data_IF_846639592721
#
_entry.id   IF_846639592721
#
_cell.length_a   1.000
_cell.length_b   1.000
_cell.length_c   1.000
_cell.angle_alpha   90.00
_cell.angle_beta   90.00
_cell.angle_gamma   90.00
#
_symmetry.space_group_name_H-M   'P 1'
#
loop_
_entity.id
_entity.type
_entity.pdbx_description
1 polymer ?
#
# COMPACT_ATOMS: atom_id res chain seq x y z
N UNK A 1 20.02 14.15 -19.63
CA UNK A 1 20.86 13.36 -18.15
C UNK A 1 19.94 12.48 -17.65
N UNK A 2 20.79 11.30 -16.93
CA UNK A 2 19.79 10.23 -16.75
C UNK A 2 20.09 10.08 -15.58
N UNK A 3 19.19 10.03 -14.73
CA UNK A 3 18.96 9.62 -13.15
C UNK A 3 18.63 8.08 -12.69
N UNK A 4 19.33 7.54 -11.90
CA UNK A 4 19.02 6.54 -11.56
C UNK A 4 18.35 6.60 -9.78
N UNK A 5 17.34 5.22 -9.78
CA UNK A 5 18.03 5.24 -8.25
C UNK A 5 17.48 3.55 -8.03
N UNK A 6 17.97 3.15 -6.69
CA UNK A 6 17.90 1.53 -6.33
C UNK A 6 17.05 1.55 -5.29
N UNK A 7 16.27 0.73 -5.28
CA UNK A 7 15.65 -0.20 -4.17
C UNK A 7 15.57 -1.41 -3.53
N UNK A 8 15.48 -1.35 -2.37
CA UNK A 8 16.04 -3.26 -1.87
C UNK A 8 14.88 -4.03 -1.32
N UNK A 9 14.76 -4.99 -1.99
CA UNK A 9 14.14 -5.88 -1.08
C UNK A 9 14.27 -7.25 -0.07
N UNK A 10 13.94 -6.84 0.89
CA UNK A 10 14.50 -7.90 2.32
C UNK A 10 13.61 -9.24 2.21
N UNK A 11 13.78 -10.25 1.90
CA UNK A 11 13.72 -11.62 2.23
C UNK A 11 14.03 -12.34 3.52
N UNK A 12 13.24 -12.89 4.54
CA UNK A 12 13.30 -13.32 5.62
C UNK A 12 13.11 -14.59 5.51
N UNK A 13 13.10 -15.47 6.30
CA UNK A 13 13.09 -17.03 6.29
C UNK A 13 12.96 -17.87 7.46
N UNK A 14 11.41 -18.49 7.48
CA UNK A 14 10.91 -19.23 8.64
C UNK A 14 10.85 -20.25 7.92
N UNK A 15 11.33 -21.69 8.76
CA UNK A 15 10.76 -23.17 8.24
C UNK A 15 10.84 -23.91 9.67
N UNK A 16 9.27 -24.24 9.64
CA UNK A 16 8.65 -25.14 10.68
C UNK A 16 7.69 -26.25 10.31
N UNK A 17 7.93 -27.37 10.66
CA UNK A 17 7.22 -28.91 10.58
C UNK A 17 6.92 -28.60 8.92
N UNK A 18 8.01 -28.76 8.21
CA UNK A 18 7.86 -28.48 6.82
C UNK A 18 7.08 -27.78 6.03
N UNK A 19 6.47 -26.82 6.77
CA UNK A 19 6.25 -25.13 5.85
C UNK A 19 7.27 -24.40 5.98
N UNK A 20 7.96 -23.68 4.93
CA UNK A 20 8.31 -22.55 4.81
C UNK A 20 7.75 -21.92 4.62
N UNK A 21 8.41 -20.55 5.60
CA UNK A 21 7.52 -19.38 4.97
C UNK A 21 8.62 -17.95 4.49
N UNK A 22 8.29 -16.90 3.72
CA UNK A 22 9.46 -16.11 3.63
C UNK A 22 8.08 -14.89 3.46
N UNK A 23 9.56 -13.64 4.13
CA UNK A 23 8.63 -12.45 4.50
C UNK A 23 9.99 -11.38 3.83
N UNK A 24 8.68 -10.67 2.70
CA UNK A 24 9.34 -9.84 1.80
C UNK A 24 9.36 -8.54 2.14
N UNK A 25 10.24 -7.60 2.34
CA UNK A 25 9.73 -6.22 2.91
C UNK A 25 10.44 -5.18 1.88
N UNK A 26 10.19 -4.48 0.97
CA UNK A 26 10.53 -3.22 0.09
C UNK A 26 11.21 -2.23 1.04
N UNK A 27 12.11 -1.66 1.16
CA UNK A 27 12.60 -0.74 1.41
C UNK A 27 12.49 0.43 0.01
N UNK A 28 12.18 1.39 -0.12
CA UNK A 28 12.21 2.32 -0.85
C UNK A 28 13.05 3.66 -0.68
N UNK A 29 13.51 3.73 0.49
CA UNK A 29 14.49 5.06 0.77
C UNK A 29 15.50 5.00 -0.25
N UNK A 30 15.56 6.37 -0.75
CA UNK A 30 14.99 7.57 -0.80
C UNK A 30 13.97 8.03 -0.60
N UNK A 31 13.38 7.82 -2.36
CA UNK A 31 12.56 8.26 -2.85
C UNK A 31 11.33 8.01 -2.17
N UNK A 32 11.03 7.46 -1.10
CA UNK A 32 9.64 7.23 -0.78
C UNK A 32 8.60 7.04 -1.14
N UNK A 33 8.34 6.26 -2.15
CA UNK A 33 7.54 5.99 -3.40
C UNK A 33 5.79 5.70 -2.33
N UNK A 34 6.33 5.04 -1.44
CA UNK A 34 5.36 4.65 -0.27
C UNK A 34 4.20 5.38 0.27
N UNK A 35 5.66 6.52 0.37
CA UNK A 35 5.18 7.57 1.44
C UNK A 35 5.91 7.88 2.82
N UNK A 36 6.61 8.92 3.33
CA UNK A 36 7.48 8.76 4.37
C UNK A 36 7.61 7.72 5.49
N UNK A 37 7.93 6.81 5.57
CA UNK A 37 8.84 5.96 6.43
C UNK A 37 7.31 4.69 6.47
N UNK A 38 6.47 4.45 5.35
CA UNK A 38 5.66 3.15 4.97
C UNK A 38 6.50 2.47 4.06
N UNK A 39 6.58 0.85 4.81
CA UNK A 39 7.07 -0.29 4.24
C UNK A 39 6.29 -1.25 3.68
N UNK A 40 6.20 -1.31 2.55
CA UNK A 40 5.68 -2.83 1.90
C UNK A 40 6.27 -3.87 2.46
N UNK A 41 5.34 -4.73 3.18
CA UNK A 41 5.85 -6.19 3.90
C UNK A 41 4.97 -6.99 3.78
N UNK A 42 5.23 -8.69 3.15
CA UNK A 42 4.13 -9.85 2.62
C UNK A 42 5.16 -10.84 2.70
N UNK A 43 3.92 -11.60 3.09
CA UNK A 43 4.71 -12.94 3.35
C UNK A 43 3.92 -14.63 2.32
N UNK A 44 4.86 -15.27 1.82
CA UNK A 44 5.03 -15.85 0.73
C UNK A 44 4.98 -17.35 1.65
N UNK A 45 4.31 -18.51 1.46
CA UNK A 45 3.95 -19.99 2.41
C UNK A 45 4.28 -20.79 1.57
N UNK A 46 5.03 -21.53 1.46
CA UNK A 46 5.40 -22.68 0.73
C UNK A 46 5.36 -24.18 2.31
N UNK A 47 4.72 -25.18 1.52
CA UNK A 47 3.78 -26.22 2.45
C UNK A 47 4.97 -27.43 1.47
N UNK A 48 5.98 -28.32 2.22
CA UNK A 48 6.35 -29.48 1.47
C UNK A 48 5.55 -30.66 1.73
N UNK A 49 5.21 -31.43 0.56
CA UNK A 49 4.74 -32.92 0.09
C UNK A 49 5.02 -34.24 1.37
N UNK A 50 4.32 -34.39 2.22
CA UNK A 50 4.61 -35.35 3.21
C UNK A 50 5.95 -36.75 2.49
N UNK A 51 5.45 -37.14 1.70
CA UNK A 51 6.27 -38.23 0.49
C UNK A 51 7.79 -37.52 0.29
N UNK A 52 8.00 -35.99 0.55
CA UNK A 52 8.62 -35.63 -0.24
C UNK A 52 10.03 -35.28 0.96
N UNK A 53 11.79 -35.86 0.09
CA UNK A 53 12.51 -34.81 1.16
C UNK A 53 12.38 -33.45 1.56
N UNK A 54 12.55 -33.51 3.20
CA UNK A 54 12.72 -31.85 3.39
C UNK A 54 14.37 -31.08 2.82
N UNK A 55 13.87 -30.80 1.63
CA UNK A 55 14.82 -30.00 0.76
C UNK A 55 14.28 -28.38 0.79
N UNK A 56 15.16 -27.70 2.50
CA UNK A 56 14.81 -26.57 2.64
C UNK A 56 15.26 -25.65 1.67
N UNK A 57 16.21 -25.96 0.74
CA UNK A 57 15.98 -24.56 -0.91
C UNK A 57 14.66 -24.80 -1.25
N UNK A 58 14.22 -25.70 -2.00
CA UNK A 58 13.05 -25.53 -2.69
C UNK A 58 11.90 -25.11 -1.94
N UNK A 59 11.75 -24.87 -0.37
CA UNK A 59 10.59 -24.15 0.08
C UNK A 59 10.61 -23.12 0.31
N UNK A 60 12.22 -22.47 0.55
CA UNK A 60 12.74 -21.05 0.01
C UNK A 60 12.39 -20.32 -0.84
N UNK A 61 12.23 -21.04 -1.76
CA UNK A 61 12.56 -20.83 -3.22
C UNK A 61 11.18 -20.32 -3.54
N UNK A 62 10.27 -21.25 -3.08
CA UNK A 62 8.75 -21.70 -3.21
C UNK A 62 8.04 -20.16 -2.76
N UNK A 63 8.28 -20.22 -1.19
CA UNK A 63 7.93 -19.36 -0.69
C UNK A 63 8.77 -18.13 -0.82
N UNK A 64 9.98 -17.58 -1.47
CA UNK A 64 9.88 -16.48 -1.71
C UNK A 64 9.19 -16.08 -3.04
N UNK A 65 9.10 -16.63 -4.19
CA UNK A 65 8.34 -16.50 -5.26
C UNK A 65 7.25 -15.82 -5.46
N UNK A 66 6.77 -16.83 -4.05
CA UNK A 66 5.31 -15.99 -3.75
C UNK A 66 5.20 -14.77 -3.19
N UNK A 67 6.23 -14.50 -1.98
CA UNK A 67 6.21 -13.55 -1.45
C UNK A 67 6.41 -12.29 -2.37
N UNK A 68 7.31 -11.99 -3.48
CA UNK A 68 7.56 -11.71 -4.30
C UNK A 68 6.63 -11.30 -5.05
N UNK A 69 5.95 -12.14 -5.68
CA UNK A 69 4.48 -11.90 -5.99
C UNK A 69 3.36 -10.95 -5.45
N UNK A 70 3.00 -11.50 -4.67
CA UNK A 70 2.53 -10.36 -3.77
C UNK A 70 2.52 -9.41 -3.74
N UNK A 71 3.79 -9.23 -3.28
CA UNK A 71 4.82 -7.64 -2.90
C UNK A 71 4.76 -6.85 -4.73
N UNK A 72 4.82 -7.49 -5.95
CA UNK A 72 4.62 -6.92 -6.43
C UNK A 72 3.18 -6.73 -7.14
N UNK A 73 1.90 -7.14 -6.77
CA UNK A 73 0.58 -6.92 -6.57
C UNK A 73 0.74 -5.83 -6.14
N UNK A 74 0.66 -5.70 -4.84
CA UNK A 74 0.57 -4.63 -4.03
C UNK A 74 1.27 -3.25 -4.41
N UNK A 75 2.84 -3.01 -4.55
CA UNK A 75 3.18 -2.52 -5.19
C UNK A 75 2.25 -1.63 -6.35
N UNK A 76 2.06 -2.74 -7.08
CA UNK A 76 1.03 -2.57 -8.06
C UNK A 76 0.20 -1.71 -8.34
N UNK A 77 -0.79 -2.13 -7.22
CA UNK A 77 -2.28 -1.37 -6.36
C UNK A 77 -1.79 0.36 -5.78
N UNK A 78 -0.77 0.18 -5.11
CA UNK A 78 0.02 1.21 -4.93
C UNK A 78 0.33 2.45 -5.84
N UNK A 79 0.75 2.01 -7.03
CA UNK A 79 1.20 2.92 -8.08
C UNK A 79 -0.02 2.94 -9.06
N UNK A 80 -1.23 2.62 -9.08
CA UNK A 80 -2.55 2.78 -9.90
C UNK A 80 -3.36 4.15 -8.40
N UNK A 81 -2.96 4.01 -7.28
CA UNK A 81 -3.90 4.86 -6.52
C UNK A 81 -3.01 6.07 -6.91
N UNK A 82 -1.74 6.34 -6.29
CA UNK A 82 -0.77 7.58 -6.50
C UNK A 82 -1.01 7.79 -8.01
N UNK A 83 -1.60 7.18 -9.23
CA UNK A 83 -1.36 7.65 -10.53
C UNK A 83 -2.81 8.44 -10.52
N UNK A 84 -3.56 7.07 -10.35
CA UNK A 84 -5.18 8.38 -9.75
C UNK A 84 -5.25 9.69 -9.17
N UNK A 85 -4.53 9.69 -8.15
CA UNK A 85 -4.74 10.41 -7.03
C UNK A 85 -4.05 12.01 -8.13
N UNK A 86 -2.88 12.07 -9.08
CA UNK A 86 -1.87 12.85 -9.42
C UNK A 86 -3.37 13.24 -10.70
N UNK A 87 -3.87 12.42 -11.11
CA UNK A 87 -4.52 12.47 -12.41
C UNK A 87 -5.53 13.76 -12.08
N UNK A 88 -6.16 12.85 -10.71
CA UNK A 88 -7.52 13.58 -10.63
C UNK A 88 -8.03 14.04 -9.69
N UNK A 89 -6.83 14.12 -8.45
CA UNK A 89 -6.52 15.07 -6.93
C UNK A 89 -7.33 13.90 -6.20
N UNK A 90 -6.48 13.36 -5.17
CA UNK A 90 -7.30 12.73 -4.54
C UNK A 90 -8.87 12.96 -4.16
N UNK A 91 -9.47 11.96 -4.58
CA UNK A 91 -10.73 12.05 -4.11
C UNK A 91 -11.21 12.46 -2.49
N UNK A 92 -11.41 13.43 -1.93
CA UNK A 92 -11.63 13.37 -0.46
C UNK A 92 -12.66 12.32 -0.19
N UNK A 93 -12.60 11.17 0.04
CA UNK A 93 -12.74 9.73 0.71
C UNK A 93 -12.86 9.79 2.08
N UNK A 94 -13.76 10.90 2.84
CA UNK A 94 -13.62 10.71 3.89
C UNK A 94 -13.70 11.98 4.94
N UNK A 95 -14.04 12.99 4.30
CA UNK A 95 -14.60 14.50 4.90
C UNK A 95 -15.63 13.65 5.68
N UNK A 96 -15.51 12.86 6.86
CA UNK A 96 -17.64 12.86 7.26
C UNK A 96 -17.78 14.35 7.40
N UNK A 97 -18.99 14.57 7.08
CA UNK A 97 -19.60 15.56 7.52
C UNK A 97 -19.57 16.38 9.00
N UNK A 98 -18.49 17.17 8.69
CA UNK A 98 -17.89 18.19 10.04
C UNK A 98 -19.23 18.99 9.94
N UNK A 99 -20.19 19.25 11.24
CA UNK A 99 -21.17 19.86 11.02
C UNK A 99 -21.29 21.10 10.50
N UNK A 100 -22.10 21.59 8.75
CA UNK A 100 -22.22 23.07 9.04
C UNK A 100 -23.00 23.83 10.25
N UNK A 101 -21.96 24.48 10.85
CA UNK A 101 -22.04 25.68 11.86
C UNK A 101 -21.77 27.12 11.22
N UNK A 102 -22.38 27.32 9.69
CA UNK A 102 -22.06 28.82 9.00
C UNK A 102 -23.33 29.11 9.46
N UNK A 103 -23.15 30.36 9.27
CA UNK A 103 -24.71 31.38 9.92
C UNK A 103 -25.35 31.60 9.09
N UNK A 104 -26.95 31.40 9.76
CA UNK A 104 -28.15 31.72 9.31
C UNK A 104 -27.94 32.76 8.13
N UNK A 105 -28.43 32.95 7.27
CA UNK A 105 -28.79 34.12 6.19
C UNK A 105 -29.75 35.40 6.53
N UNK A 106 -28.74 36.28 7.34
CA UNK A 106 -29.61 37.69 7.28
C UNK A 106 -30.84 37.68 6.86
N UNK A 107 -32.21 37.74 7.15
CA UNK A 107 -33.12 38.30 6.56
C UNK A 107 -33.23 39.84 6.49
N UNK A 108 -32.79 40.51 4.84
CA UNK A 108 -33.30 41.83 4.70
C UNK A 108 -34.84 41.90 5.14
N UNK A 109 -35.12 43.05 6.17
CA UNK A 109 -36.15 43.34 6.64
C UNK A 109 -36.36 44.41 5.43
N UNK A 110 -37.53 44.40 4.60
CA UNK A 110 -37.74 45.18 3.38
C UNK A 110 -38.22 46.61 4.18
N UNK A 111 -37.84 47.72 3.56
CA UNK A 111 -38.44 49.05 3.70
C UNK A 111 -39.64 49.24 2.51
N UNK A 112 -40.81 49.58 3.79
CA UNK A 112 -41.99 49.89 2.59
C UNK A 112 -41.85 51.62 1.73
N UNK A 113 -42.04 51.31 0.57
CA UNK A 113 -41.85 52.86 -0.32
C UNK A 113 -43.65 53.29 0.00
N UNK A 114 -43.47 54.38 0.16
CA UNK A 114 -44.76 55.46 -0.42
C UNK A 114 -44.53 56.53 -0.06
N UNK A 115 -45.45 57.99 -0.48
CA UNK A 115 -45.40 57.86 -2.12
C UNK A 115 -44.81 59.18 -2.22
#
# INVERSE_FOLDING_TARGET
MTTASTWTVTLTFEDDDGTTWARAVLDSSPDDVLGPGEVLAVEGRAVRWPDHPAVTTIGREAAAARALVELGHRLGDHALDDAFANAYGRPALGQAATGSNGPAPRREVGTPSSP
#
